data_IF_420338365903
#
_entry.id   IF_420338365903
#
_cell.length_a   1.000
_cell.length_b   1.000
_cell.length_c   1.000
_cell.angle_alpha   90.00
_cell.angle_beta   90.00
_cell.angle_gamma   90.00
#
_symmetry.space_group_name_H-M   'P 1'
#
loop_
_entity.id
_entity.type
_entity.pdbx_description
1 polymer ?
#
# COMPACT_ATOMS: atom_id res chain seq x y z
N UNK A 1 8.44 3.65 1.91
CA UNK A 1 9.36 3.25 1.21
C UNK A 1 9.57 1.81 1.16
N UNK A 2 10.43 1.33 -0.10
CA UNK A 2 10.73 -0.18 -0.30
C UNK A 2 11.68 -0.71 0.63
N UNK A 3 11.45 -1.97 0.83
CA UNK A 3 12.25 -2.31 2.23
C UNK A 3 13.49 -3.03 1.00
N UNK A 4 14.67 -3.25 2.05
CA UNK A 4 15.95 -3.66 1.24
C UNK A 4 15.91 -5.67 1.56
N UNK A 5 15.16 -6.13 1.23
CA UNK A 5 14.54 -7.31 1.30
C UNK A 5 15.71 -8.16 1.19
N UNK A 6 16.20 -8.32 -0.58
CA UNK A 6 17.83 -8.54 -0.15
C UNK A 6 18.95 -8.78 0.63
N UNK A 7 18.85 -7.92 1.08
CA UNK A 7 19.91 -7.77 2.02
C UNK A 7 19.59 -8.37 3.31
N UNK A 8 18.32 -8.17 3.54
CA UNK A 8 17.83 -8.60 5.01
C UNK A 8 17.84 -10.41 4.99
N UNK A 9 17.61 -10.86 3.68
CA UNK A 9 17.73 -12.34 3.46
C UNK A 9 19.29 -12.88 3.58
N UNK A 10 20.26 -12.23 2.99
CA UNK A 10 21.22 -12.32 3.13
C UNK A 10 21.60 -12.69 4.58
N UNK A 11 21.59 -11.45 5.36
CA UNK A 11 22.13 -11.73 6.80
C UNK A 11 20.61 -12.70 7.60
N UNK A 12 19.96 -13.00 6.99
CA UNK A 12 19.06 -14.13 8.01
C UNK A 12 19.69 -15.31 7.31
N UNK A 13 20.10 -15.61 5.99
CA UNK A 13 20.80 -17.06 6.14
C UNK A 13 22.18 -16.95 6.46
N UNK A 14 22.79 -16.17 6.49
CA UNK A 14 23.79 -16.15 7.47
C UNK A 14 24.19 -16.17 8.83
N UNK A 15 22.35 -15.82 10.03
CA UNK A 15 22.22 -16.94 10.82
C UNK A 15 21.63 -18.11 10.81
N UNK A 16 21.50 -18.28 9.94
CA UNK A 16 20.68 -19.49 9.88
C UNK A 16 19.44 -19.61 9.77
N UNK A 17 18.79 -18.42 9.85
CA UNK A 17 17.40 -18.05 9.73
C UNK A 17 16.48 -17.75 8.66
N UNK A 18 14.74 -18.52 9.11
CA UNK A 18 14.20 -18.56 7.78
C UNK A 18 13.82 -16.88 7.70
N UNK A 19 13.53 -16.56 6.32
CA UNK A 19 12.58 -15.32 5.70
C UNK A 19 11.67 -15.25 5.35
N UNK A 20 10.60 -14.83 5.32
CA UNK A 20 9.42 -14.65 5.08
C UNK A 20 8.81 -12.81 4.61
N UNK A 21 8.65 -12.78 3.51
CA UNK A 21 8.20 -11.60 2.66
C UNK A 21 7.03 -11.27 2.90
N UNK A 22 6.14 -10.08 3.37
CA UNK A 22 4.67 -9.62 3.07
C UNK A 22 5.29 -9.08 1.32
N UNK A 23 4.14 -9.25 0.35
CA UNK A 23 4.55 -8.94 -1.05
C UNK A 23 3.12 -8.18 -1.38
N UNK A 24 2.14 -8.11 -0.39
CA UNK A 24 1.51 -8.15 -0.59
C UNK A 24 0.75 -6.73 -2.07
N UNK A 25 1.73 -5.66 -0.86
CA UNK A 25 1.91 -4.44 -2.01
C UNK A 25 2.87 -4.19 -3.38
N UNK A 26 3.97 -5.13 -2.96
CA UNK A 26 5.22 -5.51 -4.03
C UNK A 26 4.52 -5.66 -5.43
N UNK A 27 4.02 -7.04 -5.37
CA UNK A 27 3.28 -7.94 -6.53
C UNK A 27 2.61 -7.06 -7.37
N UNK A 28 2.79 -6.77 -8.54
CA UNK A 28 1.95 -6.32 -9.99
C UNK A 28 2.27 -4.91 -9.81
N UNK A 29 2.88 -4.10 -8.97
CA UNK A 29 3.56 -2.89 -8.86
C UNK A 29 4.95 -2.48 -9.25
N UNK A 30 6.03 -3.49 -8.76
CA UNK A 30 7.37 -3.63 -9.12
C UNK A 30 7.71 -4.69 -9.34
N UNK A 31 8.79 -5.27 -10.08
CA UNK A 31 9.14 -6.43 -10.27
C UNK A 31 9.38 -7.16 -8.79
N UNK A 32 8.91 -8.39 -8.95
CA UNK A 32 9.03 -9.17 -7.49
C UNK A 32 9.78 -10.74 -8.13
N UNK A 33 10.43 -10.90 -7.82
CA UNK A 33 11.39 -12.29 -7.93
C UNK A 33 11.71 -13.08 -6.42
N UNK A 34 10.82 -14.24 -6.01
CA UNK A 34 10.98 -15.10 -4.55
C UNK A 34 12.54 -15.35 -4.77
N UNK A 35 13.11 -15.72 -5.44
CA UNK A 35 14.56 -16.44 -5.78
C UNK A 35 15.62 -15.53 -5.77
N UNK A 36 15.17 -14.50 -6.62
CA UNK A 36 15.93 -12.90 -6.52
C UNK A 36 16.25 -12.39 -5.13
N UNK A 37 15.05 -12.25 -4.72
CA UNK A 37 15.06 -12.18 -3.32
C UNK A 37 15.66 -12.61 -1.94
N UNK A 38 15.96 -14.21 -2.59
CA UNK A 38 16.35 -15.33 -1.70
C UNK A 38 15.62 -15.85 -0.12
N UNK A 39 14.30 -14.88 -0.08
CA UNK A 39 13.09 -15.22 1.00
C UNK A 39 12.97 -16.82 0.53
N UNK A 40 12.25 -17.24 1.72
CA UNK A 40 12.12 -18.53 1.67
C UNK A 40 10.83 -18.59 2.22
N UNK A 41 9.75 -17.28 2.01
CA UNK A 41 8.01 -17.60 2.13
C UNK A 41 7.81 -16.02 1.80
N UNK A 42 6.81 -15.94 0.63
CA UNK A 42 6.09 -15.08 0.30
C UNK A 42 4.55 -14.59 0.29
N UNK A 43 3.64 -14.32 0.66
CA UNK A 43 2.55 -13.57 0.39
C UNK A 43 2.49 -12.51 -0.23
N UNK A 44 0.70 -13.28 -1.32
CA UNK A 44 0.45 -12.05 -2.21
C UNK A 44 -1.30 -12.41 -2.57
N UNK A 45 -1.90 -11.40 -2.58
CA UNK A 45 -2.74 -11.07 -2.89
C UNK A 45 -3.83 -10.48 -3.81
N UNK A 46 -4.58 -11.19 -4.15
CA UNK A 46 -5.87 -11.18 -5.24
C UNK A 46 -6.32 -9.52 -6.01
N UNK A 47 -6.94 -8.97 -4.71
CA UNK A 47 -7.37 -7.96 -5.12
C UNK A 47 -6.48 -6.84 -4.89
N UNK A 48 -5.18 -6.65 -4.82
CA UNK A 48 -4.61 -5.82 -4.67
C UNK A 48 -3.58 -6.05 -6.17
N UNK A 49 -4.20 -6.86 -7.22
CA UNK A 49 -3.76 -6.62 -8.50
C UNK A 49 -4.55 -6.87 -9.64
N UNK A 50 -6.20 -6.02 -8.79
CA UNK A 50 -6.99 -6.14 -9.92
C UNK A 50 -8.08 -7.89 -9.66
N UNK A 51 -7.27 -8.69 -8.97
CA UNK A 51 -8.27 -10.08 -8.88
C UNK A 51 -9.08 -9.74 -8.05
N UNK A 52 -10.04 -11.24 -7.91
CA UNK A 52 -11.62 -11.30 -7.20
C UNK A 52 -10.73 -11.32 -5.44
N UNK A 53 -11.91 -10.94 -4.93
CA UNK A 53 -11.71 -10.73 -2.91
C UNK A 53 -11.39 -11.92 -2.90
N UNK A 54 -10.86 -12.24 -1.38
CA UNK A 54 -11.01 -13.75 -0.78
C UNK A 54 -10.46 -14.81 -1.05
N UNK A 55 -8.87 -14.68 -1.92
CA UNK A 55 -8.33 -15.31 -2.88
C UNK A 55 -6.99 -14.79 -2.43
N UNK A 56 -5.97 -15.48 -2.18
CA UNK A 56 -4.53 -15.04 -1.83
C UNK A 56 -3.58 -16.20 -1.62
N UNK A 57 -2.32 -15.74 -1.90
CA UNK A 57 -1.37 -17.41 -1.77
C UNK A 57 -0.32 -16.89 -1.26
N UNK A 58 0.20 -18.03 -0.20
CA UNK A 58 1.53 -18.33 0.46
C UNK A 58 2.52 -18.83 -0.68
N UNK A 59 3.61 -18.11 -0.99
CA UNK A 59 4.70 -18.81 -1.98
C UNK A 59 5.56 -19.44 -0.88
N UNK A 60 6.11 -20.96 -1.16
CA UNK A 60 6.78 -21.58 -0.19
C UNK A 60 7.94 -22.02 -0.63
N UNK A 61 9.30 -21.58 -0.83
CA UNK A 61 10.78 -23.01 -1.15
C UNK A 61 9.93 -24.42 -0.68
N UNK A 62 10.03 -24.90 -1.26
CA UNK A 62 10.05 -26.75 -0.82
C UNK A 62 10.50 -27.11 0.09
N UNK A 63 12.16 -26.72 0.38
CA UNK A 63 12.83 -26.89 1.60
C UNK A 63 12.13 -26.10 3.10
N UNK A 64 11.48 -25.97 2.85
CA UNK A 64 10.67 -24.89 4.27
C UNK A 64 9.43 -25.94 4.32
N UNK A 65 9.61 -26.96 5.55
CA UNK A 65 8.27 -26.98 6.18
C UNK A 65 7.61 -26.58 7.30
N UNK A 66 6.34 -25.99 7.44
CA UNK A 66 5.49 -25.63 7.89
C UNK A 66 4.26 -26.50 8.51
N UNK A 67 3.87 -26.27 9.76
CA UNK A 67 2.08 -27.12 9.97
C UNK A 67 1.18 -25.97 9.39
N UNK A 68 0.26 -26.90 9.14
CA UNK A 68 -0.92 -26.09 8.65
C UNK A 68 -1.62 -25.43 9.65
N UNK A 69 -2.12 -24.17 8.83
CA UNK A 69 -2.82 -23.36 10.15
C UNK A 69 -4.57 -24.32 10.30
N UNK A 70 -4.61 -24.70 8.77
CA UNK A 70 -6.32 -25.00 8.67
C UNK A 70 -5.74 -26.88 8.41
N UNK A 71 -6.18 -27.68 9.42
CA UNK A 71 -6.28 -28.70 9.39
C UNK A 71 -7.66 -29.59 8.69
N UNK A 72 -7.50 -30.51 7.92
CA UNK A 72 -8.44 -31.24 7.39
C UNK A 72 -8.34 -32.11 6.48
N UNK A 73 -8.94 -32.22 5.32
CA UNK A 73 -9.27 -32.96 4.19
C UNK A 73 -8.03 -32.75 3.48
N UNK A 74 -7.01 -32.46 3.61
CA UNK A 74 -5.54 -32.67 2.49
C UNK A 74 -5.28 -31.75 1.79
N UNK A 75 -6.58 -30.99 1.54
CA UNK A 75 -6.20 -30.14 0.39
C UNK A 75 -4.73 -29.41 0.54
N UNK A 76 -4.51 -28.52 -0.80
CA UNK A 76 -2.99 -28.06 -1.19
C UNK A 76 -1.76 -28.87 -0.63
N UNK A 77 -1.76 -30.32 -0.46
CA UNK A 77 -0.59 -30.86 -0.30
C UNK A 77 -0.81 -30.85 1.29
N UNK A 78 -1.83 -30.74 2.06
CA UNK A 78 -2.23 -30.81 3.14
C UNK A 78 -1.41 -29.86 3.71
N UNK A 79 -1.04 -28.59 3.26
CA UNK A 79 -0.54 -27.43 3.81
C UNK A 79 -2.24 -26.53 4.22
N UNK A 80 -3.04 -26.18 3.58
CA UNK A 80 -4.35 -26.00 3.81
C UNK A 80 -5.28 -26.48 3.60
N UNK A 81 -6.13 -26.82 4.44
CA UNK A 81 -7.19 -27.78 4.56
C UNK A 81 -8.50 -26.85 4.20
N UNK A 82 -10.05 -27.49 3.28
CA UNK A 82 -11.37 -27.04 3.08
C UNK A 82 -11.15 -26.91 1.27
N UNK A 83 -12.14 -27.05 0.87
CA UNK A 83 -12.63 -27.21 -0.66
C UNK A 83 -12.00 -26.10 -1.37
N UNK A 84 -11.50 -26.02 -2.25
CA UNK A 84 -10.82 -25.09 -2.69
C UNK A 84 -11.80 -23.90 -3.72
N UNK A 85 -11.91 -22.86 -3.80
CA UNK A 85 -12.29 -21.70 -4.24
C UNK A 85 -11.80 -21.59 -5.77
N UNK A 86 -12.05 -22.63 -6.11
CA UNK A 86 -11.99 -22.76 -8.00
C UNK A 86 -11.92 -21.46 -8.46
N UNK A 87 -13.29 -20.40 -8.52
CA UNK A 87 -13.31 -19.33 -9.40
C UNK A 87 -12.64 -18.39 -8.96
N UNK A 88 -12.17 -17.79 -7.58
CA UNK A 88 -11.28 -17.35 -7.01
C UNK A 88 -9.71 -17.61 -7.76
N UNK A 89 -9.50 -18.90 -7.56
CA UNK A 89 -8.33 -19.09 -7.66
C UNK A 89 -8.02 -18.82 -9.23
N UNK A 90 -8.79 -19.47 -10.05
CA UNK A 90 -8.72 -19.11 -12.00
C UNK A 90 -8.79 -17.61 -12.16
N UNK A 91 -9.79 -16.67 -11.19
CA UNK A 91 -9.57 -14.82 -11.61
C UNK A 91 -8.09 -14.71 -10.15
N UNK A 92 -7.63 -14.90 -9.91
CA UNK A 92 -6.25 -14.78 -9.50
C UNK A 92 -5.59 -14.94 -10.43
N UNK A 93 -5.62 -16.12 -11.00
CA UNK A 93 -4.64 -16.58 -11.79
C UNK A 93 -4.25 -15.73 -13.28
N UNK A 94 -5.71 -15.19 -13.78
CA UNK A 94 -5.74 -14.09 -14.94
C UNK A 94 -5.39 -13.05 -14.15
N UNK A 95 -5.38 -12.56 -12.90
CA UNK A 95 -5.16 -10.97 -12.41
C UNK A 95 -3.78 -11.15 -12.34
N UNK A 96 -2.87 -12.49 -12.10
CA UNK A 96 -1.57 -12.50 -11.58
C UNK A 96 -1.09 -12.25 -13.45
N UNK A 97 -1.60 -12.75 -14.37
CA UNK A 97 -0.99 -13.04 -16.17
C UNK A 97 -1.42 -11.38 -16.50
N UNK A 98 -2.29 -10.25 -16.07
CA UNK A 98 -2.97 -9.26 -16.53
C UNK A 98 -1.40 -8.33 -16.03
N UNK A 99 -1.28 -8.71 -14.82
CA UNK A 99 -0.61 -8.00 -13.71
C UNK A 99 0.88 -8.10 -14.39
N UNK A 100 1.41 -8.91 -14.92
CA UNK A 100 3.14 -9.47 -15.27
C UNK A 100 3.01 -8.84 -16.78
N UNK A 101 1.88 -9.34 -17.28
CA UNK A 101 2.07 -8.49 -18.80
C UNK A 101 2.14 -7.04 -19.23
N UNK A 102 1.56 -6.18 -18.07
CA UNK A 102 1.40 -4.62 -18.15
C UNK A 102 2.11 -3.76 -17.19
N UNK A 103 2.95 -4.54 -16.47
CA UNK A 103 3.93 -3.88 -15.48
C UNK A 103 4.83 -2.65 -15.63
N UNK A 104 5.39 -3.20 -16.92
CA UNK A 104 6.67 -1.55 -16.98
C UNK A 104 5.72 -0.77 -17.13
N UNK A 105 4.37 -0.78 -18.34
CA UNK A 105 3.73 0.18 -18.91
C UNK A 105 2.78 1.02 -17.61
N UNK A 106 2.33 0.29 -17.12
CA UNK A 106 1.94 0.49 -15.56
C UNK A 106 2.73 1.26 -14.73
N UNK A 107 4.26 0.49 -14.70
CA UNK A 107 4.36 1.32 -13.70
C UNK A 107 5.21 2.55 -14.04
N UNK A 108 5.25 2.97 -15.24
CA UNK A 108 5.15 4.12 -15.97
C UNK A 108 4.32 5.54 -15.91
N UNK A 109 3.26 5.00 -16.31
CA UNK A 109 1.96 5.71 -16.19
C UNK A 109 1.27 6.15 -14.91
N UNK A 110 1.81 5.10 -14.21
CA UNK A 110 1.83 5.73 -12.41
C UNK A 110 2.50 6.21 -11.84
N UNK A 111 3.72 6.14 -11.92
CA UNK A 111 4.67 6.65 -11.72
C UNK A 111 4.19 8.60 -11.47
N UNK A 112 4.28 8.24 -12.98
CA UNK A 112 3.62 9.94 -13.62
C UNK A 112 3.19 10.66 -13.31
N UNK A 113 1.73 10.17 -12.70
CA UNK A 113 0.38 10.68 -12.11
C UNK A 113 0.35 10.81 -10.63
N UNK A 114 1.42 9.48 -9.92
CA UNK A 114 2.21 10.23 -8.27
C UNK A 114 3.14 11.31 -8.51
N UNK A 115 3.92 11.69 -9.74
CA UNK A 115 4.92 12.59 -9.58
C UNK A 115 4.23 13.98 -9.93
N UNK A 116 3.05 13.91 -10.47
CA UNK A 116 2.36 15.49 -10.75
C UNK A 116 1.31 15.09 -9.62
N UNK A 117 1.02 14.77 -9.16
CA UNK A 117 0.14 14.55 -7.54
C UNK A 117 1.17 15.26 -6.67
N UNK A 118 2.07 14.56 -6.10
CA UNK A 118 3.32 15.38 -5.69
C UNK A 118 3.91 16.34 -5.97
N UNK A 119 4.11 16.81 -7.03
CA UNK A 119 4.32 18.05 -7.60
C UNK A 119 2.98 19.58 -6.50
N UNK A 120 1.68 19.07 -7.03
CA UNK A 120 0.49 19.74 -6.46
C UNK A 120 0.63 19.55 -5.02
N UNK A 121 0.95 19.08 -4.17
CA UNK A 121 0.93 18.79 -2.59
C UNK A 121 2.09 19.49 -2.30
N UNK A 122 3.25 19.31 -2.73
CA UNK A 122 4.57 20.11 -2.63
C UNK A 122 3.88 21.87 -2.26
N UNK A 123 3.43 22.40 -3.69
CA UNK A 123 2.74 23.42 -3.59
C UNK A 123 1.91 23.96 -2.55
N UNK A 124 1.31 23.31 -2.29
CA UNK A 124 -0.14 23.24 -0.67
C UNK A 124 1.37 23.26 0.23
N UNK A 125 2.15 23.19 0.28
CA UNK A 125 3.01 22.80 1.75
C UNK A 125 2.38 21.62 2.74
N UNK A 126 1.99 20.73 2.02
CA UNK A 126 2.23 19.31 2.37
C UNK A 126 4.08 18.53 2.77
N UNK A 127 3.52 17.83 4.01
CA UNK A 127 4.92 17.42 4.24
C UNK A 127 4.45 15.63 3.19
N UNK A 128 5.54 15.12 2.54
CA UNK A 128 5.68 14.07 2.03
C UNK A 128 6.31 13.40 2.76
N UNK A 129 5.87 12.11 3.00
CA UNK A 129 6.55 11.14 4.07
C UNK A 129 7.68 10.45 3.35
N UNK A 130 8.48 9.49 3.21
CA UNK A 130 9.88 9.15 2.68
C UNK A 130 9.96 9.75 1.46
N UNK A 131 9.63 10.55 1.34
CA UNK A 131 10.26 11.56 -0.30
C UNK A 131 11.14 11.09 -0.86
N UNK A 132 12.15 11.18 -0.09
CA UNK A 132 14.10 10.78 -0.37
C UNK A 132 14.15 8.66 -0.50
N UNK A 133 13.26 8.34 -0.13
CA UNK A 133 13.65 6.83 -0.62
C UNK A 133 12.98 6.46 -1.51
N UNK A 134 13.04 5.18 -1.88
CA UNK A 134 13.01 4.47 -2.75
C UNK A 134 11.15 4.05 -2.31
N UNK A 135 9.99 4.22 -3.32
CA UNK A 135 9.03 4.16 -3.15
C UNK A 135 7.88 3.18 -4.59
N UNK A 136 6.80 2.94 -3.89
CA UNK A 136 5.96 2.36 -5.08
C UNK A 136 5.94 3.13 -5.32
N UNK A 137 5.54 3.05 -7.40
CA UNK A 137 5.01 3.84 -8.20
C UNK A 137 3.66 4.64 -7.59
N UNK A 138 2.99 4.35 -7.23
CA UNK A 138 1.67 4.44 -6.78
C UNK A 138 1.24 4.73 -5.79
N UNK A 139 2.00 5.30 -5.05
CA UNK A 139 1.58 5.62 -3.42
C UNK A 139 1.96 6.96 -2.78
N UNK A 140 1.51 7.62 -2.56
CA UNK A 140 1.90 9.16 -1.60
C UNK A 140 1.37 9.37 -0.41
N UNK A 141 1.82 9.26 0.66
CA UNK A 141 1.55 9.76 1.93
C UNK A 141 2.08 10.89 2.68
N UNK A 142 1.49 11.40 2.83
CA UNK A 142 1.55 13.22 3.51
C UNK A 142 0.89 13.52 4.43
N UNK A 143 1.37 14.78 5.37
CA UNK A 143 0.29 15.46 5.83
C UNK A 143 0.57 16.66 5.97
N UNK A 144 -0.73 17.73 6.15
CA UNK A 144 -0.95 19.10 5.95
C UNK A 144 -0.80 19.70 7.64
N UNK A 145 0.32 20.47 7.80
CA UNK A 145 0.69 21.01 8.93
C UNK A 145 -1.03 21.49 9.39
N UNK A 146 -1.25 21.37 10.96
CA UNK A 146 -2.51 21.78 11.44
C UNK A 146 -3.52 21.47 11.04
N UNK A 147 -3.97 19.98 9.87
CA UNK A 147 -4.83 19.63 9.83
C UNK A 147 -5.12 18.08 9.88
N UNK A 148 -6.12 17.59 10.49
CA UNK A 148 -6.51 15.91 11.09
C UNK A 148 -6.80 15.27 10.32
N UNK A 149 -6.01 14.16 9.42
CA UNK A 149 -5.88 13.31 8.77
C UNK A 149 -7.55 13.15 8.36
N UNK A 150 -8.23 12.10 9.14
CA UNK A 150 -10.10 11.61 9.64
C UNK A 150 -10.53 12.95 9.41
N UNK A 151 -10.28 14.74 9.89
CA UNK A 151 -11.36 15.31 9.29
C UNK A 151 -11.03 15.87 8.02
N UNK A 152 -9.32 15.64 7.06
CA UNK A 152 -9.39 16.07 5.91
C UNK A 152 -10.37 14.69 4.85
N UNK A 153 -10.05 13.41 5.33
CA UNK A 153 -10.83 11.99 4.16
C UNK A 153 -11.81 12.44 4.47
N UNK A 154 -12.65 12.77 5.28
CA UNK A 154 -14.14 13.04 5.57
C UNK A 154 -14.56 14.30 4.65
N UNK A 155 -13.63 15.43 4.40
CA UNK A 155 -14.13 16.30 3.42
C UNK A 155 -13.61 15.93 2.02
N UNK A 156 -12.51 15.01 1.75
CA UNK A 156 -12.42 14.67 0.43
C UNK A 156 -13.61 13.86 0.10
N UNK A 157 -13.73 12.78 0.85
CA UNK A 157 -15.14 12.33 0.50
C UNK A 157 -16.03 12.64 -0.29
N UNK A 158 -16.63 13.42 1.18
CA UNK A 158 -17.58 14.83 0.33
C UNK A 158 -17.57 15.12 -0.83
N UNK A 159 -15.97 15.89 -1.41
CA UNK A 159 -15.84 16.02 -2.35
C UNK A 159 -15.70 14.99 -3.70
N UNK A 160 -16.28 14.03 -3.59
CA UNK A 160 -16.20 12.65 -3.98
C UNK A 160 -14.64 11.78 -4.43
N UNK A 161 -13.65 12.34 -3.57
CA UNK A 161 -12.37 11.63 -3.34
C UNK A 161 -12.24 10.84 -2.66
N UNK A 162 -11.86 9.41 -2.97
CA UNK A 162 -11.65 8.32 -1.93
C UNK A 162 -10.29 7.96 -1.37
N UNK A 163 -9.66 8.60 -0.27
CA UNK A 163 -8.57 8.55 0.31
C UNK A 163 -8.56 7.75 1.53
N UNK A 164 -7.55 7.45 2.00
CA UNK A 164 -7.33 6.73 3.57
C UNK A 164 -6.34 7.77 4.32
N UNK A 165 -6.65 7.20 5.31
CA UNK A 165 -5.91 8.38 6.49
C UNK A 165 -4.78 7.35 7.15
N UNK A 166 -3.98 8.06 7.80
CA UNK A 166 -2.61 7.13 8.40
C UNK A 166 -2.96 5.77 9.02
N UNK A 167 -4.32 6.30 10.09
CA UNK A 167 -4.70 5.06 11.05
C UNK A 167 -5.79 3.96 10.64
N UNK A 168 -6.04 4.17 9.23
CA UNK A 168 -7.11 3.27 8.48
C UNK A 168 -7.52 1.81 8.93
N UNK A 169 -6.73 1.37 9.53
CA UNK A 169 -6.52 -0.11 10.01
C UNK A 169 -7.30 -0.21 11.44
N UNK A 170 -7.39 1.30 12.05
CA UNK A 170 -8.33 0.71 13.35
C UNK A 170 -9.29 1.68 13.09
N UNK A 171 -10.35 1.45 12.94
CA UNK A 171 -11.79 2.09 12.90
C UNK A 171 -12.22 2.81 14.54
N UNK A 172 -11.52 2.00 15.46
CA UNK A 172 -11.75 2.88 16.89
C UNK A 172 -10.46 3.17 17.71
N UNK A 173 -9.30 3.58 16.89
CA UNK A 173 -8.11 4.32 17.46
C UNK A 173 -7.86 5.61 16.95
N UNK A 174 -8.13 6.48 17.64
CA UNK A 174 -7.77 7.61 17.42
C UNK A 174 -5.84 8.48 17.78
N UNK A 175 -5.27 6.64 17.49
CA UNK A 175 -3.83 6.83 17.36
C UNK A 175 -2.83 7.01 16.17
N UNK A 176 -2.29 7.71 16.40
CA UNK A 176 -1.08 7.88 14.97
C UNK A 176 -0.34 6.56 14.28
N UNK A 177 -0.70 6.73 12.90
CA UNK A 177 0.01 5.47 12.08
C UNK A 177 0.94 5.34 13.08
N UNK A 178 1.34 3.67 13.48
CA UNK A 178 2.74 2.75 14.56
C UNK A 178 3.88 3.14 13.41
N UNK A 179 3.47 3.21 11.82
CA UNK A 179 4.68 3.20 11.27
C UNK A 179 5.00 4.47 10.84
N UNK A 180 4.58 5.33 10.97
CA UNK A 180 4.60 7.01 10.99
C UNK A 180 5.48 7.21 12.69
N UNK A 181 5.29 7.00 13.51
CA UNK A 181 5.81 7.03 14.63
C UNK A 181 7.46 6.53 14.50
N UNK A 182 7.62 5.18 14.52
CA UNK A 182 8.50 4.40 13.90
C UNK A 182 9.46 4.92 13.04
N UNK A 183 9.17 5.71 12.49
CA UNK A 183 9.65 6.39 11.53
C UNK A 183 10.42 8.02 11.88
N UNK A 184 9.97 7.97 12.98
CA UNK A 184 10.65 9.39 13.83
C UNK A 184 9.40 10.65 13.15
N UNK A 185 8.48 10.67 13.08
CA UNK A 185 7.45 11.49 12.71
C UNK A 185 6.99 11.71 13.99
N UNK A 186 6.62 13.07 14.08
CA UNK A 186 5.94 13.61 15.43
C UNK A 186 4.42 13.16 15.64
N UNK A 187 4.17 12.82 16.59
CA UNK A 187 2.79 12.29 17.21
C UNK A 187 1.51 13.39 16.23
N UNK A 188 1.73 14.65 16.33
CA UNK A 188 0.88 15.84 15.95
C UNK A 188 0.88 15.43 14.63
N UNK A 189 2.35 15.35 13.22
CA UNK A 189 2.26 15.30 12.46
C UNK A 189 1.60 13.88 11.77
N UNK A 190 1.99 12.73 12.42
CA UNK A 190 1.21 11.46 12.26
C UNK A 190 -0.14 11.36 12.36
N UNK A 191 -0.78 12.33 12.53
CA UNK A 191 -2.40 11.97 12.89
C UNK A 191 -3.04 13.17 11.75
N UNK A 192 -1.93 13.40 11.17
CA UNK A 192 -2.58 14.76 9.85
C UNK A 192 -2.56 13.64 8.63
N UNK A 193 -1.78 12.66 8.60
CA UNK A 193 -1.51 11.76 8.11
C UNK A 193 -2.67 11.40 7.16
N UNK A 194 -2.68 11.38 5.04
CA UNK A 194 -3.82 10.83 4.16
C UNK A 194 -2.80 10.36 3.50
N UNK A 195 -3.28 9.25 2.99
CA UNK A 195 -2.94 8.35 1.94
C UNK A 195 -3.52 8.52 0.61
N UNK A 196 -3.26 8.48 -0.67
CA UNK A 196 -3.33 8.31 -1.76
C UNK A 196 -2.71 7.31 -2.82
N UNK A 197 -3.73 6.59 -3.12
CA UNK A 197 -3.00 4.99 -4.21
C UNK A 197 -3.70 5.00 -5.24
N UNK A 198 -2.81 5.34 -6.03
CA UNK A 198 -3.40 5.25 -7.46
C UNK A 198 -3.33 4.09 -8.08
N UNK A 199 -4.08 4.04 -9.34
CA UNK A 199 -3.95 3.08 -10.29
C UNK A 199 -3.89 3.30 -11.46
N UNK A 200 -3.65 2.72 -13.02
CA UNK A 200 -3.19 2.68 -14.17
C UNK A 200 -4.91 3.05 -14.89
N UNK A 201 -5.79 3.12 -13.88
CA UNK A 201 -7.19 3.75 -14.62
C UNK A 201 -7.42 4.86 -13.99
N UNK A 202 -6.29 5.82 -13.53
CA UNK A 202 -6.43 7.47 -13.07
C UNK A 202 -6.41 8.43 -14.26
N UNK A 203 -6.54 9.51 -14.11
CA UNK A 203 -6.39 10.72 -15.31
C UNK A 203 -5.21 11.74 -14.53
N UNK A 204 -4.76 12.12 -15.67
CA UNK A 204 -4.02 13.28 -15.27
C UNK A 204 -5.22 14.55 -14.63
N UNK A 205 -6.26 14.50 -15.26
CA UNK A 205 -7.36 15.50 -15.29
C UNK A 205 -8.01 15.17 -13.84
N UNK A 206 -8.21 13.79 -13.61
CA UNK A 206 -8.37 13.74 -11.62
C UNK A 206 -7.66 14.25 -10.59
N UNK A 207 -6.25 14.04 -11.50
CA UNK A 207 -5.20 14.71 -10.27
C UNK A 207 -5.32 15.90 -10.46
N UNK A 208 -5.29 16.68 -11.17
CA UNK A 208 -5.87 17.90 -11.26
C UNK A 208 -7.18 18.27 -10.37
N UNK A 209 -8.06 17.70 -10.81
CA UNK A 209 -9.41 17.89 -9.90
C UNK A 209 -9.09 17.84 -8.58
N UNK A 210 -8.45 16.37 -8.14
CA UNK A 210 -7.93 16.18 -6.27
C UNK A 210 -7.29 17.33 -5.99
N UNK A 211 -6.18 18.13 -6.61
CA UNK A 211 -5.13 18.51 -6.13
C UNK A 211 -6.11 20.40 -5.68
N UNK A 212 -7.07 20.47 -6.70
CA UNK A 212 -8.36 21.92 -6.51
C UNK A 212 -8.95 21.45 -5.35
N UNK A 213 -9.59 20.57 -4.95
CA UNK A 213 -10.73 19.80 -4.07
C UNK A 213 -9.93 20.40 -2.73
N UNK A 214 -8.45 19.69 -2.95
CA UNK A 214 -7.54 19.56 -1.97
C UNK A 214 -7.16 20.64 -1.32
N UNK A 215 -6.74 21.74 -1.97
CA UNK A 215 -6.51 23.31 -1.78
C UNK A 215 -8.38 23.64 -1.59
N UNK A 216 -9.04 23.55 -1.79
CA UNK A 216 -10.08 24.21 -1.34
C UNK A 216 -10.44 23.85 -0.07
N UNK A 217 -10.37 21.96 0.47
CA UNK A 217 -10.49 21.80 1.91
C UNK A 217 -9.59 22.33 2.58
N UNK A 218 -8.09 22.20 2.46
CA UNK A 218 -7.23 22.64 3.36
C UNK A 218 -7.08 24.07 3.58
N UNK A 219 -7.77 25.17 2.25
CA UNK A 219 -8.30 26.63 2.76
C UNK A 219 -9.57 27.00 4.06
N UNK A 220 -10.43 25.76 3.33
CA UNK A 220 -11.23 26.27 4.65
C UNK A 220 -11.38 25.29 5.99
N UNK A 221 -10.65 24.41 6.08
CA UNK A 221 -10.32 24.00 6.81
C UNK A 221 -8.93 25.02 8.06
N UNK A 222 -8.56 25.19 7.51
CA UNK A 222 -7.25 26.52 8.26
C UNK A 222 -8.18 27.55 8.65
N UNK A 223 -9.14 28.14 7.46
CA UNK A 223 -9.84 29.45 8.39
C UNK A 223 -10.88 29.10 9.59
N UNK A 224 -10.97 27.61 10.09
CA UNK A 224 -11.72 27.45 10.45
C UNK A 224 -11.36 27.43 11.89
N UNK A 225 -9.93 26.86 12.19
CA UNK A 225 -8.70 26.94 12.94
C UNK A 225 -8.71 28.11 13.04
N UNK A 226 -8.35 28.77 12.63
CA UNK A 226 -8.02 30.48 12.98
C UNK A 226 -8.87 31.38 13.55
N UNK A 227 -10.19 30.92 13.56
CA UNK A 227 -11.67 31.29 14.20
C UNK A 227 -11.65 30.84 16.04
N UNK A 228 -11.12 29.31 15.89
CA UNK A 228 -10.98 28.87 17.22
C UNK A 228 -10.04 29.16 18.35
N UNK A 229 -9.05 29.32 17.45
CA UNK A 229 -7.87 29.84 18.66
C UNK A 229 -7.85 31.25 18.80
#
# INVERSE_FOLDING_TARGET
AIQPIAELAQLAKAHGALLHTDAVQAFGKIAVDMHALGVHAMTISSHKIGGPIGVGALILDKRVDIAPLLHGGGQERGLRSGTENVAGIVGFARACQLAMETLDARHTVVQKLRDQLETGLNKLGATIFASQAERLPNTSFFAITNIEGETLVTALDKAGFAVASGSACSSDSTEPSHVLLAMGITPDLARGAVRVSLSDSNTSEEITQFLAALQQQVQRLKGLNAVAA
#
